data_IF_053472156713
#
_entry.id   IF_053472156713
#
_cell.length_a   1.000
_cell.length_b   1.000
_cell.length_c   1.000
_cell.angle_alpha   90.00
_cell.angle_beta   90.00
_cell.angle_gamma   90.00
#
_symmetry.space_group_name_H-M   'P 1'
#
loop_
_entity.id
_entity.type
_entity.pdbx_description
1 polymer ?
#
# COMPACT_ATOMS: atom_id res chain seq x y z
N UNK A 1 -21.35 0.21 17.31
CA UNK A 1 -20.14 0.27 15.63
C UNK A 1 -20.06 -1.44 15.10
N UNK A 2 -19.92 -1.74 14.35
CA UNK A 2 -19.91 -2.89 13.63
C UNK A 2 -18.81 -3.35 13.84
N UNK A 3 -18.62 -4.36 14.44
CA UNK A 3 -16.88 -5.52 14.72
C UNK A 3 -16.11 -5.18 13.27
N UNK A 4 -15.32 -4.94 13.40
CA UNK A 4 -14.09 -4.72 12.93
C UNK A 4 -13.87 -5.93 12.36
N UNK A 5 -13.47 -6.39 11.44
CA UNK A 5 -13.09 -8.01 11.45
C UNK A 5 -11.69 -8.06 10.03
N UNK A 6 -10.69 -8.97 10.09
CA UNK A 6 -9.73 -9.06 9.41
C UNK A 6 -10.49 -9.22 7.82
N UNK A 7 -11.49 -10.07 7.66
CA UNK A 7 -12.20 -10.33 6.32
C UNK A 7 -12.61 -8.61 5.98
N UNK A 8 -13.56 -8.41 6.92
CA UNK A 8 -13.96 -6.72 6.49
C UNK A 8 -12.51 -5.67 5.60
N UNK A 9 -11.56 -5.83 6.30
CA UNK A 9 -10.29 -5.08 5.62
C UNK A 9 -9.80 -5.47 5.05
N UNK A 10 -9.57 -6.19 5.13
CA UNK A 10 -9.10 -7.04 3.61
C UNK A 10 -10.33 -7.34 2.86
N UNK A 11 -11.45 -7.25 2.19
CA UNK A 11 -12.65 -7.06 1.41
C UNK A 11 -12.21 -5.54 1.76
N UNK A 12 -12.45 -4.54 1.97
CA UNK A 12 -12.11 -3.20 1.85
C UNK A 12 -11.16 -2.83 0.95
N UNK A 13 -9.78 -3.23 1.12
CA UNK A 13 -8.43 -2.93 0.63
C UNK A 13 -8.65 -3.45 -0.62
N UNK A 14 -8.93 -4.59 -1.08
CA UNK A 14 -9.24 -5.10 -2.28
C UNK A 14 -10.18 -4.40 -3.06
N UNK A 15 -11.37 -3.61 -2.68
CA UNK A 15 -12.29 -2.67 -3.38
C UNK A 15 -11.49 -1.50 -3.48
N UNK A 16 -10.43 -0.87 -2.68
CA UNK A 16 -9.76 0.09 -3.10
C UNK A 16 -8.69 -0.28 -3.83
N UNK A 17 -7.83 -1.13 -4.28
CA UNK A 17 -6.68 -1.61 -4.86
C UNK A 17 -7.71 -1.36 -6.30
N UNK A 18 -9.20 -2.17 -6.41
CA UNK A 18 -9.64 -2.39 -7.56
C UNK A 18 -10.14 -0.76 -8.43
N UNK A 19 -10.57 0.10 -7.37
CA UNK A 19 -10.99 1.51 -7.74
C UNK A 19 -9.82 1.93 -7.92
N UNK A 20 -8.85 2.00 -7.49
CA UNK A 20 -7.58 2.73 -7.72
C UNK A 20 -6.93 2.22 -9.41
N UNK A 21 -7.00 1.05 -9.26
CA UNK A 21 -7.05 0.18 -10.50
C UNK A 21 -7.68 0.66 -11.86
N UNK A 22 -9.20 0.99 -11.69
CA UNK A 22 -9.93 1.37 -12.80
C UNK A 22 -9.56 2.98 -12.91
N UNK A 23 -9.05 3.79 -11.69
CA UNK A 23 -8.81 5.44 -11.98
C UNK A 23 -7.52 5.45 -12.94
N UNK A 24 -6.40 4.42 -12.60
CA UNK A 24 -5.20 4.58 -13.06
C UNK A 24 -5.17 4.48 -14.60
N UNK A 25 -6.64 3.45 -15.12
CA UNK A 25 -6.66 3.09 -16.64
C UNK A 25 -7.13 4.42 -17.51
N UNK A 26 -8.19 5.31 -16.25
CA UNK A 26 -8.38 6.23 -17.06
C UNK A 26 -8.04 7.40 -17.20
N UNK A 27 -6.95 7.48 -16.33
CA UNK A 27 -5.92 9.29 -15.58
C UNK A 27 -5.49 9.32 -17.11
N UNK A 28 -5.58 10.50 -17.53
CA UNK A 28 -4.87 11.41 -18.59
C UNK A 28 -3.30 12.17 -17.82
N UNK A 29 -2.29 11.27 -18.33
CA UNK A 29 -1.52 12.12 -17.78
C UNK A 29 -1.10 13.14 -17.53
N UNK A 30 -1.36 14.21 -18.20
CA UNK A 30 -1.40 15.48 -18.78
C UNK A 30 -2.46 16.33 -17.63
N UNK A 31 -3.29 15.24 -17.07
CA UNK A 31 -4.71 16.11 -16.13
C UNK A 31 -3.98 16.85 -15.03
N UNK A 32 -4.26 17.89 -14.86
CA UNK A 32 -4.31 18.49 -13.66
C UNK A 32 -5.33 17.77 -12.52
N UNK A 33 -4.35 17.86 -11.08
CA UNK A 33 -5.30 17.41 -10.39
C UNK A 33 -6.41 18.57 -9.28
N UNK A 34 -7.07 18.60 -8.42
CA UNK A 34 -7.33 19.85 -7.80
C UNK A 34 -6.38 20.52 -7.32
N UNK A 35 -6.29 21.86 -7.68
CA UNK A 35 -4.70 22.57 -6.59
C UNK A 35 -3.35 22.45 -8.21
N UNK A 36 -3.83 22.23 -9.28
CA UNK A 36 -3.12 22.39 -10.14
C UNK A 36 -2.01 21.55 -10.30
N UNK A 37 -1.98 20.08 -9.58
CA UNK A 37 -1.00 19.43 -9.62
C UNK A 37 -0.75 18.29 -11.21
N UNK A 38 0.10 17.76 -11.50
CA UNK A 38 -0.20 16.94 -13.05
C UNK A 38 -0.39 15.84 -12.44
N UNK A 39 -0.98 14.59 -12.85
CA UNK A 39 -1.86 14.02 -11.92
C UNK A 39 -1.23 12.47 -11.82
N UNK A 40 0.30 12.44 -12.60
CA UNK A 40 0.62 11.60 -12.03
C UNK A 40 2.08 11.82 -10.90
N UNK A 41 2.08 13.28 -10.66
CA UNK A 41 2.70 13.27 -9.16
C UNK A 41 1.84 12.67 -7.88
N UNK A 42 0.54 13.25 -8.06
CA UNK A 42 -0.45 12.91 -7.39
C UNK A 42 -0.45 11.22 -7.00
N UNK A 43 -0.41 10.44 -8.16
CA UNK A 43 0.03 8.85 -8.17
C UNK A 43 1.28 8.73 -7.11
N UNK A 44 2.41 9.46 -7.85
CA UNK A 44 3.50 8.86 -7.05
C UNK A 44 3.87 9.47 -5.86
N UNK A 45 3.05 10.48 -5.56
CA UNK A 45 2.70 10.36 -3.87
C UNK A 45 1.75 9.14 -2.80
N UNK A 46 1.08 8.97 -3.85
CA UNK A 46 0.16 7.83 -3.40
C UNK A 46 1.36 6.38 -2.98
N UNK A 47 1.69 6.12 -4.06
CA UNK A 47 2.92 4.86 -4.33
C UNK A 47 3.73 5.42 -3.04
N UNK A 48 4.29 6.53 -2.90
CA UNK A 48 5.57 6.58 -1.67
C UNK A 48 4.60 6.63 -0.54
N UNK A 49 3.69 7.37 -0.10
CA UNK A 49 2.67 6.92 1.27
C UNK A 49 2.69 5.11 1.71
N UNK A 50 1.87 4.45 0.36
CA UNK A 50 1.97 3.02 0.66
C UNK A 50 3.61 2.29 0.95
N UNK A 51 4.81 2.55 0.19
CA UNK A 51 5.77 2.61 0.57
C UNK A 51 6.06 2.81 2.00
N UNK A 52 5.64 3.98 2.45
CA UNK A 52 6.20 3.93 3.92
C UNK A 52 5.54 3.57 4.65
N UNK A 53 4.45 3.00 4.55
CA UNK A 53 3.62 1.96 5.58
C UNK A 53 4.01 1.12 5.90
N UNK A 54 4.31 0.02 4.17
CA UNK A 54 4.62 -1.13 3.87
C UNK A 54 6.67 -1.11 5.36
N UNK A 55 7.15 -0.20 5.23
CA UNK A 55 8.46 -0.03 5.92
C UNK A 55 8.39 -0.09 7.30
N UNK A 56 6.80 0.82 7.53
CA UNK A 56 6.55 0.78 9.07
C UNK A 56 6.55 -0.58 9.49
N UNK A 57 5.67 -1.57 8.75
CA UNK A 57 5.33 -2.53 9.50
C UNK A 57 6.28 -3.85 9.20
N UNK A 58 7.24 -3.40 8.57
CA UNK A 58 8.43 -4.19 8.15
C UNK A 58 9.51 -4.10 9.71
N UNK A 59 9.42 -2.68 10.19
CA UNK A 59 9.80 -2.26 11.58
C UNK A 59 9.25 -3.34 12.45
N UNK A 60 7.59 -2.95 12.42
CA UNK A 60 6.68 -3.55 13.99
C UNK A 60 7.20 -5.22 13.80
N UNK A 61 7.42 -6.11 12.45
CA UNK A 61 7.91 -7.55 12.18
C UNK A 61 9.46 -7.86 12.86
N UNK A 62 10.28 -6.67 13.22
CA UNK A 62 11.65 -7.07 13.17
C UNK A 62 11.93 -6.74 14.88
N UNK A 63 10.99 -5.81 15.16
CA UNK A 63 10.67 -5.14 16.82
C UNK A 63 10.09 -6.49 17.46
N UNK A 64 8.53 -6.90 17.10
CA UNK A 64 8.42 -8.07 18.27
C UNK A 64 8.19 -9.40 17.51
N UNK A 65 9.47 -9.52 16.49
CA UNK A 65 9.68 -11.04 16.37
C UNK A 65 8.59 -11.56 15.61
N UNK A 66 7.77 -11.11 14.78
CA UNK A 66 6.52 -11.83 14.37
C UNK A 66 6.67 -12.71 13.01
N UNK A 67 6.37 -13.30 12.41
CA UNK A 67 6.25 -14.21 11.36
C UNK A 67 6.81 -13.16 10.24
N UNK A 68 7.69 -13.72 9.09
CA UNK A 68 7.81 -12.78 8.08
C UNK A 68 7.12 -13.86 6.85
N UNK A 69 6.55 -12.85 6.40
CA UNK A 69 5.46 -13.76 5.32
C UNK A 69 6.43 -13.92 3.87
N UNK A 70 6.06 -15.52 3.72
CA UNK A 70 6.84 -15.49 2.72
C UNK A 70 6.99 -15.39 1.47
N UNK A 71 6.39 -14.58 0.90
CA UNK A 71 6.93 -13.62 -0.35
C UNK A 71 7.32 -12.37 0.04
N UNK A 72 7.05 -11.89 1.26
CA UNK A 72 8.09 -10.54 1.44
C UNK A 72 9.80 -10.84 1.73
N UNK A 73 9.79 -12.22 2.67
CA UNK A 73 10.68 -12.84 2.27
C UNK A 73 11.69 -12.75 1.54
N UNK A 74 11.50 -13.79 0.38
CA UNK A 74 11.70 -13.40 -0.94
C UNK A 74 11.94 -11.45 -1.69
N UNK A 75 10.63 -11.29 -2.12
CA UNK A 75 10.56 -9.90 -2.83
C UNK A 75 11.40 -8.69 -2.23
N UNK A 76 11.50 -9.05 -0.94
CA UNK A 76 12.57 -7.57 0.10
C UNK A 76 12.90 -7.99 0.98
N UNK A 77 14.35 -9.21 0.35
CA UNK A 77 15.24 -10.12 1.23
C UNK A 77 15.15 -9.85 2.70
N UNK A 78 14.24 -9.96 3.06
CA UNK A 78 13.60 -10.03 4.78
C UNK A 78 14.25 -11.33 4.96
N UNK A 79 15.12 -11.49 6.04
CA UNK A 79 15.55 -12.32 7.24
C UNK A 79 15.38 -11.96 8.60
N UNK A 80 15.80 -12.92 9.64
CA UNK A 80 16.18 -12.58 10.86
C UNK A 80 17.67 -13.16 11.09
N UNK A 81 18.18 -11.83 11.62
CA UNK A 81 19.69 -12.17 12.43
C UNK A 81 19.41 -13.55 13.38
N UNK A 82 20.27 -14.47 13.10
CA UNK A 82 20.36 -15.60 13.93
C UNK A 82 20.95 -14.68 15.43
#
# INVERSE_FOLDING_TARGET
FKQVTPDIIKAQMQKGDARLAELLQTLPFETHTVGEQPAHKTVLRMIEHEMHHHGQLINFLFCHRLPIPPSWAYEWALRYDE
#
